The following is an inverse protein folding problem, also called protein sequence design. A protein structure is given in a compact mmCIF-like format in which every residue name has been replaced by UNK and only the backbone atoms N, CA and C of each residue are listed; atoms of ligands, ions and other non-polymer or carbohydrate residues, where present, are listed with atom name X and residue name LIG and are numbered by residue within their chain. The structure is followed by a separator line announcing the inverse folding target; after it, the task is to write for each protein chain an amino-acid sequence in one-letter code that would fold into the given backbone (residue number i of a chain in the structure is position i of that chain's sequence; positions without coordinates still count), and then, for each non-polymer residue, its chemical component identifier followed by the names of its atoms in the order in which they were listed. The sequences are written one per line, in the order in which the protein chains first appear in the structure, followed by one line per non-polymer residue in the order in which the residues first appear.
data_IF_097038889855
#
_entry.id   IF_097038889855
#
_cell.length_a   1.000
_cell.length_b   1.000
_cell.length_c   1.000
_cell.angle_alpha   90.00
_cell.angle_beta   90.00
_cell.angle_gamma   90.00
#
_symmetry.space_group_name_H-M   'P 1'
#
loop_
_entity.id
_entity.type
_entity.pdbx_description
1 polymer ?
#
# COMPACT_ATOMS: atom_id res chain seq x y z
N UNK A 1 16.96 20.15 -12.67
CA UNK A 1 17.06 18.87 -12.74
C UNK A 1 16.04 17.78 -11.94
N UNK A 2 14.74 17.57 -12.70
CA UNK A 2 14.41 16.52 -11.60
C UNK A 2 14.68 14.98 -11.86
N UNK A 3 15.25 14.58 -10.99
CA UNK A 3 15.71 13.22 -10.82
C UNK A 3 14.84 12.21 -11.19
N UNK A 4 15.00 11.46 -11.86
CA UNK A 4 13.99 10.48 -12.31
C UNK A 4 13.46 9.45 -11.16
N UNK A 5 12.83 9.68 -10.14
CA UNK A 5 12.86 8.37 -9.08
C UNK A 5 12.25 7.03 -10.50
N UNK A 6 12.96 6.65 -10.80
CA UNK A 6 12.08 5.29 -10.93
C UNK A 6 11.32 4.55 -9.87
N UNK A 7 10.13 4.43 -10.21
CA UNK A 7 9.38 4.02 -9.21
C UNK A 7 9.91 2.14 -9.25
N UNK A 8 10.58 1.86 -8.39
CA UNK A 8 11.01 0.60 -8.28
C UNK A 8 9.97 -0.69 -7.96
N UNK A 9 9.63 -1.16 -8.95
CA UNK A 9 8.44 -1.90 -8.79
C UNK A 9 8.68 -2.77 -7.54
N UNK A 10 7.95 -2.68 -6.46
CA UNK A 10 8.02 -3.42 -5.39
C UNK A 10 7.40 -4.39 -5.26
N UNK A 11 7.97 -5.73 -5.53
CA UNK A 11 7.42 -7.16 -5.99
C UNK A 11 6.73 -7.18 -4.45
N UNK A 12 5.12 -7.38 -4.20
CA UNK A 12 4.67 -6.90 -3.10
C UNK A 12 5.09 -8.52 -1.88
N UNK A 13 5.29 -8.86 -1.27
CA UNK A 13 5.87 -10.29 -0.29
C UNK A 13 4.57 -10.75 -0.61
N UNK A 14 4.42 -12.15 -1.14
CA UNK A 14 3.22 -13.07 -1.18
C UNK A 14 3.11 -13.21 0.54
N UNK A 15 2.18 -13.60 0.56
CA UNK A 15 1.27 -14.13 2.16
C UNK A 15 2.31 -15.25 3.02
N UNK A 16 2.66 -16.17 2.14
CA UNK A 16 3.47 -17.21 2.29
C UNK A 16 5.16 -16.24 2.79
N UNK A 17 5.50 -15.75 2.00
CA UNK A 17 6.82 -14.99 2.44
C UNK A 17 6.69 -14.88 3.92
N UNK A 18 5.21 -13.30 3.53
CA UNK A 18 4.72 -12.96 5.13
C UNK A 18 4.99 -13.55 6.27
N UNK A 19 4.77 -15.29 6.20
CA UNK A 19 4.34 -15.84 7.13
C UNK A 19 5.68 -16.20 8.05
N UNK A 20 6.42 -16.85 6.80
CA UNK A 20 8.06 -17.22 6.74
C UNK A 20 8.61 -15.89 7.73
N UNK A 21 8.51 -14.69 7.28
CA UNK A 21 9.44 -14.13 8.10
C UNK A 21 8.52 -13.91 9.45
N UNK A 22 7.44 -13.76 9.46
CA UNK A 22 6.88 -14.10 10.67
C UNK A 22 7.62 -14.66 11.93
N UNK A 23 6.78 -16.01 11.49
CA UNK A 23 7.59 -17.10 12.08
C UNK A 23 9.08 -17.09 12.80
N UNK A 24 10.37 -16.82 11.43
CA UNK A 24 11.17 -16.91 11.73
C UNK A 24 12.00 -15.89 12.63
N UNK A 25 11.25 -14.29 12.47
CA UNK A 25 11.57 -13.39 13.44
C UNK A 25 10.81 -13.73 14.87
N UNK A 26 9.78 -14.13 14.79
CA UNK A 26 9.14 -14.61 16.39
C UNK A 26 9.99 -15.95 17.10
N UNK A 27 10.82 -16.66 15.98
CA UNK A 27 11.75 -17.62 16.77
C UNK A 27 13.24 -17.15 16.74
N UNK A 28 13.34 -16.34 17.14
CA UNK A 28 14.51 -15.29 17.62
C UNK A 28 15.70 -15.07 16.34
N UNK A 29 15.58 -15.46 15.32
CA UNK A 29 16.39 -15.24 13.94
C UNK A 29 16.87 -13.88 13.75
N UNK A 30 17.90 -13.71 13.11
CA UNK A 30 18.29 -12.35 12.53
C UNK A 30 17.78 -11.96 11.65
N UNK A 31 17.44 -10.32 11.37
CA UNK A 31 17.24 -10.31 9.99
C UNK A 31 17.71 -10.72 8.92
N UNK A 32 18.98 -11.08 8.77
CA UNK A 32 20.04 -11.51 7.38
C UNK A 32 19.94 -13.16 6.99
N UNK A 33 19.45 -13.48 8.30
CA UNK A 33 18.95 -15.08 8.41
C UNK A 33 17.66 -15.05 7.51
N UNK A 34 16.40 -14.48 7.81
CA UNK A 34 15.20 -14.32 7.46
C UNK A 34 15.58 -14.48 6.07
N UNK A 35 15.88 -12.85 5.56
CA UNK A 35 16.51 -12.53 4.09
C UNK A 35 16.79 -13.42 3.68
N UNK A 36 17.74 -14.19 3.75
CA UNK A 36 18.71 -15.27 2.88
C UNK A 36 17.58 -16.38 2.45
N UNK A 37 16.76 -16.69 3.88
CA UNK A 37 15.72 -18.00 3.45
C UNK A 37 14.27 -17.09 2.37
N UNK A 38 14.18 -15.90 2.44
CA UNK A 38 12.88 -15.78 1.71
C UNK A 38 13.15 -14.73 0.55
N UNK A 39 15.05 -14.83 0.29
CA UNK A 39 15.62 -14.45 -1.08
C UNK A 39 14.94 -13.33 -0.94
N UNK A 40 14.49 -12.40 0.07
CA UNK A 40 14.45 -10.80 -0.07
C UNK A 40 15.27 -9.65 0.60
N UNK A 41 15.37 -8.66 0.35
CA UNK A 41 16.53 -7.48 1.01
C UNK A 41 16.15 -7.73 2.60
N UNK A 42 17.51 -7.58 3.68
CA UNK A 42 17.07 -7.35 4.75
C UNK A 42 15.92 -6.60 4.98
N UNK A 43 16.12 -5.20 4.16
CA UNK A 43 14.98 -3.72 4.35
C UNK A 43 13.17 -4.49 4.62
N UNK A 44 13.11 -5.41 3.17
CA UNK A 44 11.96 -5.82 3.11
C UNK A 44 11.52 -6.42 4.35
N UNK A 45 12.60 -7.56 4.91
CA UNK A 45 11.89 -8.37 5.82
C UNK A 45 11.78 -7.30 7.50
N UNK A 46 12.71 -6.21 7.91
CA UNK A 46 12.46 -5.51 8.55
C UNK A 46 10.78 -4.47 8.34
N UNK A 47 10.46 -4.03 7.58
CA UNK A 47 9.64 -3.39 7.34
C UNK A 47 8.29 -4.34 7.08
N UNK A 48 8.52 -5.60 7.07
CA UNK A 48 7.18 -6.74 6.90
C UNK A 48 7.38 -7.27 8.56
N UNK A 49 8.13 -7.31 9.35
CA UNK A 49 8.13 -7.20 10.82
C UNK A 49 8.02 -6.03 11.63
N UNK A 50 8.38 -5.08 11.56
CA UNK A 50 8.25 -3.95 11.41
C UNK A 50 6.55 -3.78 11.72
N UNK A 51 5.66 -3.68 10.41
CA UNK A 51 4.37 -4.02 9.96
C UNK A 51 3.67 -4.53 10.88
N UNK A 52 4.02 -6.11 10.85
CA UNK A 52 3.58 -6.75 11.87
C UNK A 52 3.41 -6.21 13.05
N UNK A 53 4.51 -5.90 13.87
CA UNK A 53 4.22 -5.77 15.67
C UNK A 53 3.32 -4.02 15.79
N UNK A 54 3.59 -3.37 14.52
CA UNK A 54 2.68 -2.39 14.48
C UNK A 54 1.48 -2.54 13.99
N UNK A 55 1.21 -3.43 13.64
CA UNK A 55 -0.61 -3.99 13.04
C UNK A 55 -1.52 -5.10 14.29
N UNK A 56 -0.29 -5.49 15.28
CA UNK A 56 -0.35 -5.74 16.43
C UNK A 56 -1.74 -4.57 17.13
N UNK A 57 -1.22 -3.47 16.92
CA UNK A 57 -2.50 -2.13 17.24
C UNK A 57 -3.37 -2.17 16.24
N UNK A 58 -4.66 -2.52 16.15
CA UNK A 58 -5.69 -2.69 15.24
C UNK A 58 -5.89 -1.31 14.51
N UNK A 59 -4.65 -0.38 14.55
CA UNK A 59 -5.12 0.90 13.57
C UNK A 59 -5.40 0.62 11.79
N UNK A 60 -5.78 0.57 11.05
CA UNK A 60 -6.31 0.53 9.79
C UNK A 60 -5.77 1.61 9.03
N UNK A 61 -4.44 1.78 8.68
CA UNK A 61 -4.15 3.33 8.44
C UNK A 61 -4.97 3.64 6.71
N UNK A 62 -5.77 4.65 7.55
CA UNK A 62 -6.25 5.32 6.45
C UNK A 62 -6.15 5.87 4.86
N UNK A 63 -5.96 5.16 4.08
CA UNK A 63 -5.20 5.32 2.91
C UNK A 63 -5.68 6.90 2.28
N UNK A 64 -4.88 7.89 2.18
CA UNK A 64 -5.39 9.01 1.64
C UNK A 64 -5.38 7.97 0.14
N UNK A 65 -6.31 7.99 -0.23
CA UNK A 65 -6.11 7.83 -1.68
C UNK A 65 -5.69 8.72 -2.74
N UNK A 66 -5.35 8.60 -3.87
CA UNK A 66 -5.62 9.68 -4.97
C UNK A 66 -6.33 10.87 -4.49
N UNK A 67 -5.88 11.87 -4.05
CA UNK A 67 -6.34 13.65 -4.37
C UNK A 67 -7.36 13.82 -4.55
N UNK A 68 -8.33 13.97 -4.51
CA UNK A 68 -9.76 13.94 -5.46
C UNK A 68 -9.27 14.91 -6.64
N UNK A 69 -9.74 15.04 -7.69
CA UNK A 69 -9.38 15.52 -8.84
C UNK A 69 -10.64 16.51 -9.18
N UNK A 70 -11.48 16.11 -8.17
CA UNK A 70 -12.89 17.62 -8.50
C UNK A 70 -13.16 18.21 -6.74
N UNK A 71 -13.38 19.38 -6.95
CA UNK A 71 -13.69 19.62 -5.72
C UNK A 71 -15.47 19.40 -5.58
N UNK A 72 -15.78 19.50 -4.27
CA UNK A 72 -17.27 19.24 -3.68
C UNK A 72 -18.35 20.21 -4.72
N UNK A 73 -17.73 21.03 -4.82
CA UNK A 73 -18.77 22.21 -5.73
C UNK A 73 -18.70 21.82 -7.05
N UNK A 74 -17.25 21.25 -7.36
CA UNK A 74 -17.30 20.91 -8.90
C UNK A 74 -18.35 19.69 -9.46
N UNK A 75 -18.33 18.36 -8.49
CA UNK A 75 -19.69 17.09 -8.79
C UNK A 75 -20.54 18.29 -8.64
N UNK A 76 -20.73 18.74 -7.14
CA UNK A 76 -22.05 19.38 -7.62
C UNK A 76 -22.74 19.73 -8.61
N UNK A 77 -21.48 20.46 -9.32
CA UNK A 77 -22.23 21.46 -10.99
C UNK A 77 -22.13 19.98 -11.83
N UNK A 78 -21.23 19.09 -11.60
CA UNK A 78 -21.36 18.13 -13.01
C UNK A 78 -22.64 16.79 -12.83
N UNK A 79 -22.84 16.87 -11.55
CA UNK A 79 -24.31 16.02 -11.36
C UNK A 79 -25.42 17.21 -11.60
N UNK A 80 -25.50 18.36 -11.33
CA UNK A 80 -26.71 18.75 -12.09
C UNK A 80 -26.59 19.49 -13.73
N UNK A 81 -25.40 19.39 -14.17
CA UNK A 81 -25.33 19.21 -15.80
C UNK A 81 -25.51 18.12 -16.27
N UNK A 82 -25.18 16.90 -16.16
CA UNK A 82 -25.69 15.82 -16.20
C UNK A 82 -27.68 15.69 -16.07
N UNK A 83 -27.90 16.25 -14.91
CA UNK A 83 -29.59 16.08 -14.92
C UNK A 83 -30.34 17.27 -15.70
N UNK A 84 -30.02 18.07 -16.42
CA UNK A 84 -30.23 19.49 -17.20
C UNK A 84 -29.94 18.76 -18.50
N UNK A 85 -28.99 17.76 -19.30
CA UNK A 85 -28.91 17.43 -20.36
C UNK A 85 -30.13 15.98 -20.40
N UNK A 86 -30.97 16.16 -21.34
CA UNK A 86 -31.80 15.50 -22.68
C UNK A 86 -31.27 14.37 -23.37
N UNK A 87 -30.00 14.37 -23.12
CA UNK A 87 -29.11 13.48 -24.12
C UNK A 87 -28.53 12.38 -23.36
N UNK A 88 -28.83 12.43 -21.85
CA UNK A 88 -28.01 11.33 -21.05
C UNK A 88 -28.93 10.36 -20.21
N UNK A 89 -30.61 10.90 -20.50
CA UNK A 89 -31.36 9.80 -20.20
C UNK A 89 -32.38 8.88 -21.27
N UNK A 90 -31.63 8.87 -22.90
CA UNK A 90 -31.91 8.15 -24.18
C UNK A 90 -31.41 6.99 -23.63
#
# INVERSE_FOLDING_TARGET
MPGKHARRHFSQLREFERGLIIGMKTAGSSTRRAAGQVDRSERTVRNCWEQWTLEGTHARKTWSGATRKTTRREDRRIVRQALVDPTVTR
#
